data_IF_901297623623
#
_entry.id   IF_901297623623
#
_cell.length_a   1.000
_cell.length_b   1.000
_cell.length_c   1.000
_cell.angle_alpha   90.00
_cell.angle_beta   90.00
_cell.angle_gamma   90.00
#
_symmetry.space_group_name_H-M   'P 1'
#
loop_
_entity.id
_entity.type
_entity.pdbx_description
1 polymer ?
#
# COMPACT_ATOMS: atom_id res chain seq x y z
N UNK A 1 -3.77 78.60 -27.54
CA UNK A 1 -3.07 78.77 -26.16
C UNK A 1 -3.39 76.83 -25.99
N UNK A 2 -2.42 77.11 -24.74
CA UNK A 2 -2.76 75.15 -25.20
C UNK A 2 -3.52 74.56 -23.93
N UNK A 3 -4.46 73.20 -24.35
CA UNK A 3 -5.64 72.85 -23.63
C UNK A 3 -4.65 71.97 -21.96
N UNK A 4 -5.31 72.25 -21.93
CA UNK A 4 -5.29 71.31 -20.15
C UNK A 4 -5.03 69.97 -20.29
N UNK A 5 -3.72 69.42 -19.54
CA UNK A 5 -3.40 67.74 -19.88
C UNK A 5 -4.26 67.19 -18.70
N UNK A 6 -5.43 66.38 -19.24
CA UNK A 6 -5.94 65.53 -17.81
C UNK A 6 -4.75 64.75 -16.37
N UNK A 7 -4.92 65.10 -15.33
CA UNK A 7 -4.30 64.77 -14.33
C UNK A 7 -4.39 62.79 -14.57
N UNK A 8 -3.40 62.55 -14.10
CA UNK A 8 -2.56 61.04 -14.22
C UNK A 8 -3.91 60.72 -12.64
N UNK A 9 -4.90 59.64 -12.84
CA UNK A 9 -4.62 58.54 -11.57
C UNK A 9 -4.46 57.83 -11.51
N UNK A 10 -2.99 58.41 -10.15
CA UNK A 10 -2.14 57.55 -9.56
C UNK A 10 -3.03 56.55 -8.54
N UNK A 11 -3.57 55.37 -9.29
CA UNK A 11 -3.90 53.97 -8.80
C UNK A 11 -3.30 53.94 -7.48
N UNK A 12 -4.25 53.93 -6.29
CA UNK A 12 -4.14 53.26 -5.23
C UNK A 12 -3.75 51.72 -5.01
N UNK A 13 -2.55 51.07 -5.22
CA UNK A 13 -2.45 49.74 -4.73
C UNK A 13 -3.19 49.14 -3.88
N UNK A 14 -4.40 48.69 -3.49
CA UNK A 14 -4.94 47.62 -2.45
C UNK A 14 -3.71 47.33 -1.54
N UNK A 15 -3.43 47.68 -0.76
CA UNK A 15 -2.63 46.74 0.24
C UNK A 15 -3.12 45.01 -0.06
N UNK A 16 -2.23 43.91 -0.23
CA UNK A 16 -2.02 42.96 -0.17
C UNK A 16 -2.91 42.82 1.31
N UNK A 17 -3.57 41.26 1.33
CA UNK A 17 -4.29 40.74 2.69
C UNK A 17 -2.47 40.76 4.17
N UNK A 18 -2.77 40.98 4.98
CA UNK A 18 -1.64 40.47 6.15
C UNK A 18 -1.11 39.15 5.69
N UNK A 19 0.29 39.59 6.10
CA UNK A 19 0.77 38.08 6.05
C UNK A 19 0.65 37.08 7.29
N UNK A 20 0.42 35.61 7.21
CA UNK A 20 -0.52 34.85 8.19
C UNK A 20 0.19 35.01 9.60
N UNK A 21 -0.08 35.36 10.66
CA UNK A 21 0.66 35.09 11.83
C UNK A 21 2.01 34.13 11.96
N UNK A 22 3.09 34.27 12.66
CA UNK A 22 4.10 33.87 13.38
C UNK A 22 3.17 32.34 13.67
N UNK A 23 3.99 31.21 13.34
CA UNK A 23 3.59 30.33 13.89
C UNK A 23 4.48 30.21 15.15
N UNK A 24 3.49 29.90 16.47
CA UNK A 24 4.07 30.54 17.97
C UNK A 24 5.00 29.06 17.87
N UNK A 25 6.18 29.09 18.62
CA UNK A 25 6.89 28.43 18.46
C UNK A 25 6.94 27.00 19.70
N UNK A 26 6.32 26.04 19.24
CA UNK A 26 6.36 25.14 20.47
C UNK A 26 7.48 24.08 21.04
N UNK A 27 7.76 24.57 22.23
CA UNK A 27 9.10 23.74 22.62
C UNK A 27 9.33 22.17 22.04
N UNK A 28 10.54 21.96 21.94
CA UNK A 28 10.74 20.31 21.75
C UNK A 28 9.99 19.33 22.45
N UNK A 29 9.71 18.22 22.04
CA UNK A 29 8.95 17.08 23.51
C UNK A 29 9.87 16.09 22.79
N UNK A 30 10.36 15.38 23.96
CA UNK A 30 10.88 13.96 23.68
C UNK A 30 10.00 13.49 24.42
N UNK A 31 9.38 12.45 23.59
CA UNK A 31 8.43 11.13 23.61
C UNK A 31 9.67 10.20 24.34
N UNK A 32 10.74 9.65 23.79
CA UNK A 32 11.81 8.37 24.52
C UNK A 32 11.53 8.26 25.16
N UNK A 33 11.72 8.78 26.72
CA UNK A 33 11.50 8.93 28.01
C UNK A 33 10.08 8.50 28.78
N UNK A 34 8.87 8.94 27.97
CA UNK A 34 7.43 8.42 28.31
C UNK A 34 7.10 7.13 28.82
N UNK A 35 7.89 6.30 27.96
CA UNK A 35 7.32 4.95 28.71
C UNK A 35 8.38 4.03 27.72
N UNK A 36 8.48 2.10 28.80
CA UNK A 36 8.68 1.36 28.42
C UNK A 36 8.96 1.21 26.97
N UNK A 37 9.56 0.60 25.87
CA UNK A 37 9.57 0.44 24.95
C UNK A 37 8.83 -1.16 24.64
N UNK A 38 7.45 -1.45 23.94
CA UNK A 38 6.74 -2.73 24.51
C UNK A 38 7.40 -3.76 23.65
N UNK A 39 7.20 -4.95 23.91
CA UNK A 39 8.28 -6.28 23.51
C UNK A 39 7.02 -7.42 22.73
N UNK A 40 5.56 -6.74 23.34
CA UNK A 40 4.50 -7.06 22.30
C UNK A 40 3.73 -6.47 21.83
N UNK A 41 3.03 -6.01 21.06
CA UNK A 41 1.85 -5.89 20.51
C UNK A 41 0.28 -6.74 20.15
N UNK A 42 -0.75 -5.86 19.96
CA UNK A 42 -1.66 -6.99 20.48
C UNK A 42 -2.49 -5.76 18.90
N UNK A 43 -3.12 -6.80 18.20
CA UNK A 43 -3.56 -5.89 17.03
C UNK A 43 -5.22 -6.50 16.92
N UNK A 44 -5.84 -5.46 16.32
CA UNK A 44 -7.08 -5.73 15.63
C UNK A 44 -7.64 -5.57 14.27
N UNK A 45 -7.92 -6.81 13.37
CA UNK A 45 -8.07 -7.05 12.63
C UNK A 45 -9.13 -5.81 11.79
N UNK A 46 -9.02 -4.67 11.17
CA UNK A 46 -10.17 -3.91 10.65
C UNK A 46 -10.67 -3.94 9.53
N UNK A 47 -10.13 -4.91 8.67
CA UNK A 47 -11.02 -5.31 7.64
C UNK A 47 -10.52 -6.73 7.01
N UNK A 48 -11.08 -7.70 6.15
CA UNK A 48 -11.00 -8.57 5.78
C UNK A 48 -10.57 -8.66 4.12
N UNK A 49 -9.82 -9.09 3.38
CA UNK A 49 -9.46 -9.08 1.95
C UNK A 49 -10.65 -10.34 1.06
N UNK A 50 -11.25 -10.07 0.07
CA UNK A 50 -12.02 -10.78 -0.62
C UNK A 50 -11.20 -10.82 -2.15
N UNK A 51 -10.84 -12.03 -1.90
CA UNK A 51 -9.82 -11.83 -3.71
C UNK A 51 -10.12 -13.37 -4.32
N UNK A 52 -10.23 -13.49 -5.61
CA UNK A 52 -10.28 -14.76 -6.40
C UNK A 52 -9.00 -15.51 -6.05
N UNK A 53 -8.32 -15.54 -4.97
CA UNK A 53 -6.93 -16.13 -4.59
C UNK A 53 -7.16 -17.28 -2.82
N UNK A 54 -8.12 -18.16 -3.54
CA UNK A 54 -8.21 -19.56 -2.56
C UNK A 54 -6.92 -20.69 -1.99
N UNK A 55 -6.08 -20.77 -2.64
CA UNK A 55 -4.95 -21.48 -2.43
C UNK A 55 -3.52 -20.26 -2.77
N UNK A 56 -2.48 -21.28 -1.86
CA UNK A 56 -1.43 -20.42 -1.81
C UNK A 56 -0.57 -20.62 -3.39
N UNK A 57 -1.18 -21.58 -3.74
CA UNK A 57 -0.77 -21.76 -5.60
C UNK A 57 -1.39 -21.27 -6.47
N UNK A 58 -1.10 -20.35 -6.66
CA UNK A 58 -1.55 -19.37 -8.00
C UNK A 58 -2.27 -18.09 -7.60
N UNK A 59 -1.68 -17.94 -6.15
CA UNK A 59 -1.70 -16.25 -5.67
C UNK A 59 -0.46 -15.48 -6.44
N UNK A 60 -0.47 -14.39 -6.80
CA UNK A 60 0.74 -13.97 -6.83
C UNK A 60 1.65 -13.93 -6.19
N UNK A 61 2.97 -14.00 -6.23
CA UNK A 61 4.39 -14.13 -5.34
C UNK A 61 4.51 -12.36 -5.37
N UNK A 62 4.09 -11.54 -6.22
CA UNK A 62 4.74 -10.13 -6.15
C UNK A 62 4.13 -9.47 -7.43
N UNK A 63 2.65 -9.55 -7.76
CA UNK A 63 2.12 -8.96 -9.10
C UNK A 63 2.45 -7.32 -9.67
N UNK A 64 2.97 -7.23 -10.82
CA UNK A 64 3.35 -6.10 -11.46
C UNK A 64 1.66 -5.78 -11.71
N UNK A 65 1.04 -4.71 -11.42
CA UNK A 65 -0.33 -4.00 -11.91
C UNK A 65 -0.44 -4.23 -13.31
N UNK A 66 0.60 -4.34 -14.49
CA UNK A 66 0.87 -3.97 -15.94
C UNK A 66 0.15 -5.77 -16.33
N UNK A 67 0.72 -6.80 -15.56
CA UNK A 67 0.84 -8.20 -16.15
C UNK A 67 0.08 -8.86 -14.84
N UNK A 68 -1.30 -9.06 -15.35
CA UNK A 68 -1.80 -10.44 -14.59
C UNK A 68 -1.59 -11.87 -14.41
N UNK A 69 -1.87 -12.67 -13.51
CA UNK A 69 -1.30 -13.86 -13.21
C UNK A 69 -0.78 -15.31 -14.19
N UNK A 70 -1.57 -14.35 -15.53
CA UNK A 70 -1.59 -15.44 -16.57
C UNK A 70 -1.68 -15.00 -18.05
N UNK A 71 -0.95 -13.29 -18.01
CA UNK A 71 -0.59 -12.31 -19.48
C UNK A 71 -1.86 -12.00 -19.27
N UNK A 72 -2.89 -12.41 -18.81
CA UNK A 72 -4.26 -11.50 -18.61
C UNK A 72 -4.50 -10.43 -17.74
N UNK A 73 -5.19 -9.30 -17.56
CA UNK A 73 -5.85 -8.75 -16.80
C UNK A 73 -5.18 -8.82 -14.94
N UNK A 74 -4.70 -7.97 -14.40
CA UNK A 74 -4.61 -8.22 -12.69
C UNK A 74 -6.03 -8.61 -12.05
N UNK A 75 -6.14 -9.36 -11.57
CA UNK A 75 -7.09 -9.61 -11.05
C UNK A 75 -8.28 -8.60 -9.84
N UNK A 76 -9.48 -8.03 -10.09
CA UNK A 76 -9.92 -7.28 -9.12
C UNK A 76 -10.09 -8.31 -7.89
N UNK A 77 -10.07 -7.02 -6.78
CA UNK A 77 -10.74 -7.97 -5.16
C UNK A 77 -11.44 -6.72 -4.11
N UNK A 78 -11.94 -6.78 -3.18
CA UNK A 78 -11.92 -5.99 -2.34
C UNK A 78 -11.53 -5.84 -0.67
N UNK A 79 -11.62 -5.20 -0.25
CA UNK A 79 -11.47 -5.28 0.93
C UNK A 79 -12.45 -5.00 1.93
N UNK A 80 -13.10 -5.52 2.47
CA UNK A 80 -13.90 -5.15 3.24
C UNK A 80 -14.05 -4.90 5.17
N UNK A 81 -14.20 -3.69 5.00
CA UNK A 81 -13.99 -3.54 6.62
C UNK A 81 -14.91 -3.80 7.76
N UNK A 82 -14.26 -4.09 8.91
CA UNK A 82 -15.27 -4.87 10.29
C UNK A 82 -15.56 -3.65 11.01
N UNK A 83 -16.63 -3.80 11.28
CA UNK A 83 -16.98 -2.60 12.49
C UNK A 83 -16.21 -2.39 13.89
N UNK A 84 -16.16 -1.15 13.81
CA UNK A 84 -14.99 -0.59 14.74
C UNK A 84 -15.83 -0.14 16.27
N UNK A 85 -15.57 -0.52 17.36
CA UNK A 85 -15.84 0.42 18.20
C UNK A 85 -15.23 1.73 18.66
N UNK A 86 -14.36 2.12 18.08
CA UNK A 86 -13.36 3.02 19.07
C UNK A 86 -13.92 4.16 17.85
N UNK A 87 -14.12 4.04 16.25
CA UNK A 87 -14.27 4.86 15.50
C UNK A 87 -15.05 4.76 13.92
N UNK A 88 -15.87 5.54 13.52
CA UNK A 88 -16.84 5.33 12.33
C UNK A 88 -15.76 5.06 10.83
N UNK A 89 -15.27 4.09 10.54
CA UNK A 89 -14.79 3.26 9.31
C UNK A 89 -15.63 4.24 7.39
N UNK A 90 -16.70 4.25 8.14
CA UNK A 90 -17.02 5.63 6.51
C UNK A 90 -16.46 6.40 6.19
N UNK A 91 -16.43 7.48 7.64
CA UNK A 91 -16.02 8.48 7.54
C UNK A 91 -14.19 8.25 7.71
N UNK A 92 -13.91 7.39 8.19
CA UNK A 92 -11.95 7.24 8.30
C UNK A 92 -11.62 6.86 6.37
N UNK A 93 -12.56 6.74 5.61
CA UNK A 93 -12.77 6.02 3.86
C UNK A 93 -12.69 7.54 2.96
N UNK A 94 -13.15 8.65 3.85
CA UNK A 94 -13.52 9.70 3.59
C UNK A 94 -11.80 10.06 2.83
N UNK A 95 -12.20 11.25 1.52
CA UNK A 95 -11.01 11.43 0.56
C UNK A 95 -9.82 10.35 0.15
N UNK A 96 -10.21 8.82 0.40
CA UNK A 96 -9.29 8.06 -0.29
C UNK A 96 -9.94 7.85 -1.56
N UNK A 97 -10.68 8.61 -2.16
CA UNK A 97 -11.14 8.29 -3.81
C UNK A 97 -9.60 9.49 -4.52
N UNK A 98 -9.27 10.20 -3.62
CA UNK A 98 -8.17 11.04 -4.48
C UNK A 98 -6.56 9.96 -4.60
N UNK A 99 -7.11 8.69 -4.65
CA UNK A 99 -5.56 8.25 -4.78
C UNK A 99 -5.37 7.52 -6.07
N UNK A 100 -4.59 7.32 -6.62
CA UNK A 100 -4.95 5.86 -7.38
C UNK A 100 -4.19 4.68 -6.85
N UNK A 101 -3.58 5.13 -5.77
CA UNK A 101 -2.91 3.78 -4.74
C UNK A 101 -2.90 3.56 -3.57
N UNK A 102 -3.53 2.67 -3.00
CA UNK A 102 -2.76 2.46 -1.25
C UNK A 102 -1.95 1.05 -1.10
N UNK A 103 -1.36 1.38 -0.06
CA UNK A 103 -1.08 0.51 0.63
C UNK A 103 -2.09 -0.52 1.46
N UNK A 104 -1.87 -2.10 1.56
CA UNK A 104 -2.69 -2.86 2.31
C UNK A 104 -1.48 -3.53 3.11
N UNK A 105 -1.91 -3.48 4.23
CA UNK A 105 -1.37 -4.16 5.23
C UNK A 105 -1.82 -5.83 5.99
N UNK A 106 -1.32 -6.83 5.47
CA UNK A 106 -2.42 -7.92 5.79
C UNK A 106 -1.74 -8.58 6.62
N UNK A 107 -2.29 -9.16 7.47
CA UNK A 107 -2.03 -10.77 8.14
C UNK A 107 -1.94 -12.32 7.72
N UNK A 108 -0.74 -12.76 7.39
CA UNK A 108 -0.83 -13.77 6.85
C UNK A 108 -0.94 -15.51 7.92
N UNK A 109 -2.15 -14.64 8.08
CA UNK A 109 -2.78 -16.38 9.32
C UNK A 109 -2.56 -17.47 8.58
N UNK A 110 -2.46 -17.55 8.35
CA UNK A 110 -1.99 -19.44 7.32
C UNK A 110 -1.21 -19.63 7.73
N UNK A 111 -0.09 -18.80 7.51
CA UNK A 111 1.30 -19.47 7.40
C UNK A 111 2.29 -19.47 9.58
N UNK A 112 2.54 -20.35 9.90
CA UNK A 112 2.96 -20.77 10.83
C UNK A 112 4.88 -20.82 10.53
N UNK A 113 5.42 -20.53 11.88
CA UNK A 113 6.78 -20.32 11.88
C UNK A 113 7.68 -19.80 11.60
N UNK A 114 9.07 -19.70 11.21
CA UNK A 114 9.81 -19.24 10.97
C UNK A 114 11.50 -19.66 10.43
N UNK A 115 12.10 -18.87 9.54
CA UNK A 115 13.45 -19.73 9.74
C UNK A 115 14.27 -18.26 9.69
N UNK A 116 15.58 -18.27 10.14
CA UNK A 116 16.53 -16.95 10.13
C UNK A 116 16.84 -17.38 8.30
N UNK A 117 16.92 -18.45 7.89
CA UNK A 117 17.37 -18.46 6.47
C UNK A 117 16.44 -18.87 5.73
N UNK A 118 15.71 -18.62 4.24
CA UNK A 118 14.95 -18.89 3.26
C UNK A 118 15.34 -19.58 1.95
N UNK A 119 15.23 -20.15 1.00
CA UNK A 119 15.55 -20.37 -0.69
C UNK A 119 13.96 -19.78 -1.02
N UNK A 120 14.47 -18.00 -1.73
CA UNK A 120 13.26 -17.88 -2.36
C UNK A 120 13.14 -18.70 -3.30
N UNK A 121 11.60 -18.44 -3.90
CA UNK A 121 11.34 -19.29 -4.94
C UNK A 121 11.53 -18.36 -6.66
N UNK A 122 12.82 -18.10 -6.85
CA UNK A 122 13.42 -16.71 -8.01
C UNK A 122 14.75 -17.30 -7.85
N UNK A 123 15.07 -17.35 -8.91
CA UNK A 123 16.85 -17.34 -9.50
C UNK A 123 17.22 -18.79 -8.78
N UNK A 124 19.00 -18.64 -8.42
CA UNK A 124 19.52 -19.97 -8.27
C UNK A 124 19.05 -20.25 -6.67
N UNK A 125 18.96 -22.22 -6.46
CA UNK A 125 18.53 -22.47 -4.98
C UNK A 125 19.54 -22.25 -4.25
N UNK A 126 19.80 -21.02 -3.77
CA UNK A 126 20.26 -20.65 -2.46
C UNK A 126 19.75 -20.13 -1.65
N UNK A 127 20.34 -20.31 -0.12
CA UNK A 127 20.04 -19.97 1.31
C UNK A 127 19.82 -18.52 0.89
N UNK A 128 19.22 -17.29 1.28
CA UNK A 128 19.15 -15.49 2.09
C UNK A 128 18.79 -15.69 3.29
N UNK A 129 19.33 -14.60 3.91
CA UNK A 129 18.73 -14.35 5.23
C UNK A 129 17.78 -13.86 5.11
N UNK A 130 16.45 -14.00 6.03
CA UNK A 130 14.74 -13.98 5.79
C UNK A 130 14.49 -12.70 5.86
N UNK A 131 15.36 -11.88 6.37
CA UNK A 131 14.73 -10.00 6.29
C UNK A 131 15.23 -9.80 4.71
N UNK A 132 16.24 -10.09 4.16
CA UNK A 132 16.78 -10.01 2.76
C UNK A 132 15.93 -10.46 1.74
N UNK A 133 14.59 -10.82 2.38
CA UNK A 133 13.77 -11.50 1.02
C UNK A 133 12.16 -11.27 1.98
N UNK A 134 11.47 -11.53 0.72
CA UNK A 134 9.98 -11.08 1.04
C UNK A 134 9.11 -12.29 1.49
N UNK A 135 9.78 -13.73 1.86
CA UNK A 135 9.18 -14.74 1.78
C UNK A 135 8.01 -14.45 3.61
N UNK A 136 6.85 -15.30 3.49
CA UNK A 136 5.52 -15.06 4.07
C UNK A 136 5.59 -15.78 5.57
N UNK A 137 7.09 -16.64 5.79
CA UNK A 137 7.35 -17.35 7.03
C UNK A 137 8.31 -16.54 7.75
N UNK A 138 8.14 -15.60 8.77
CA UNK A 138 8.21 -14.23 9.56
C UNK A 138 8.32 -14.45 10.81
N UNK A 139 9.33 -13.69 12.12
CA UNK A 139 8.36 -13.66 13.04
C UNK A 139 7.55 -13.36 13.46
N UNK A 140 6.90 -11.69 12.55
CA UNK A 140 5.43 -11.29 12.37
C UNK A 140 5.19 -11.39 11.15
N UNK A 141 4.06 -12.23 10.89
CA UNK A 141 3.68 -12.55 9.44
C UNK A 141 2.88 -11.80 8.76
N UNK A 142 3.57 -10.23 8.77
CA UNK A 142 2.68 -9.14 8.15
C UNK A 142 2.96 -9.06 6.43
N UNK A 143 2.28 -8.58 5.75
CA UNK A 143 2.15 -8.29 4.44
C UNK A 143 2.34 -7.00 3.99
N UNK A 144 2.90 -6.62 2.98
CA UNK A 144 2.91 -5.37 2.36
C UNK A 144 1.94 -5.44 1.00
N UNK A 145 1.12 -4.94 0.20
CA UNK A 145 0.66 -4.64 -1.48
C UNK A 145 0.61 -3.19 -1.28
N UNK A 146 0.90 -3.37 -2.32
CA UNK A 146 0.80 -1.84 -3.49
C UNK A 146 -0.54 -2.44 -3.87
N UNK A 147 -1.57 -1.74 -3.86
CA UNK A 147 -2.41 -1.97 -4.75
C UNK A 147 -3.20 -0.70 -5.48
N UNK A 148 -3.66 -0.89 -6.93
CA UNK A 148 -4.52 -0.12 -7.06
C UNK A 148 -5.96 0.21 -7.14
N UNK A 149 -5.80 1.63 -6.46
CA UNK A 149 -7.18 1.81 -5.75
C UNK A 149 -8.57 2.23 -6.71
N UNK A 150 -9.40 1.08 -7.23
CA UNK A 150 -10.31 1.52 -8.43
C UNK A 150 -11.98 2.33 -8.08
N UNK A 151 -12.46 1.67 -6.47
CA UNK A 151 -13.37 2.80 -6.06
C UNK A 151 -13.22 2.73 -4.86
N UNK A 152 -14.08 3.10 -3.83
CA UNK A 152 -14.67 3.13 -2.73
C UNK A 152 -15.66 3.42 -2.43
N UNK A 153 -16.19 2.47 -1.83
CA UNK A 153 -17.95 2.31 -1.19
C UNK A 153 -17.80 2.71 0.56
N UNK A 154 -18.08 3.80 0.69
CA UNK A 154 -17.50 4.32 2.39
C UNK A 154 -19.05 4.28 3.23
N UNK A 155 -20.17 3.73 2.47
CA UNK A 155 -21.61 3.22 3.44
C UNK A 155 -21.40 1.53 3.49
N UNK A 156 -21.07 0.75 2.14
CA UNK A 156 -20.65 -0.65 2.13
C UNK A 156 -19.44 -0.98 3.03
N UNK A 157 -18.66 0.29 3.40
CA UNK A 157 -17.26 -0.02 4.21
C UNK A 157 -16.20 -0.90 3.11
N UNK A 158 -16.39 -0.55 1.85
CA UNK A 158 -15.23 -1.56 0.66
C UNK A 158 -14.98 -0.70 -0.28
N UNK A 159 -13.43 -1.00 0.08
CA UNK A 159 -12.54 -1.23 -1.05
C UNK A 159 -12.44 -1.48 -2.04
N UNK A 160 -12.50 -1.57 -3.47
CA UNK A 160 -12.58 -2.26 -4.89
C UNK A 160 -10.94 -1.93 -5.80
N UNK A 161 -10.28 -2.91 -5.57
CA UNK A 161 -8.53 -2.81 -5.51
C UNK A 161 -8.28 -3.88 -6.20
N UNK A 162 -7.12 -3.19 -7.46
CA UNK A 162 -6.67 -4.51 -8.49
C UNK A 162 -4.85 -4.76 -7.93
N UNK A 163 -4.73 -5.62 -8.59
CA UNK A 163 -3.02 -5.75 -7.70
C UNK A 163 -2.57 -6.96 -6.73
N UNK A 164 -4.04 -7.38 -6.02
CA UNK A 164 -3.60 -7.92 -4.93
C UNK A 164 -3.02 -9.25 -4.88
N UNK A 165 -2.12 -9.91 -3.67
CA UNK A 165 -1.15 -11.04 -3.53
C UNK A 165 -1.43 -11.66 -2.33
N UNK A 166 -3.02 -11.67 -1.66
CA UNK A 166 -3.20 -11.94 -0.51
C UNK A 166 -4.52 -12.89 -1.10
N UNK A 167 -4.20 -13.68 -0.21
CA UNK A 167 -5.50 -14.55 0.04
C UNK A 167 -6.59 -14.45 0.35
N UNK A 168 -7.82 -14.88 -0.38
CA UNK A 168 -9.24 -14.35 0.45
C UNK A 168 -9.13 -14.88 1.45
N UNK A 169 -10.27 -13.96 2.74
CA UNK A 169 -10.38 -14.17 3.76
C UNK A 169 -9.31 -13.77 4.65
N UNK A 170 -7.68 -13.50 4.03
CA UNK A 170 -6.96 -12.49 4.82
C UNK A 170 -7.06 -11.33 5.35
N UNK A 171 -7.21 -11.27 6.67
CA UNK A 171 -6.77 -10.40 7.28
C UNK A 171 -6.17 -9.11 6.96
N UNK A 172 -6.81 -8.30 6.98
CA UNK A 172 -6.33 -6.30 7.13
C UNK A 172 -6.08 -5.27 8.32
N UNK A 173 -4.99 -5.61 8.75
CA UNK A 173 -4.47 -4.49 9.89
C UNK A 173 -4.15 -3.44 9.75
N UNK A 174 -4.45 -2.57 8.29
CA UNK A 174 -4.39 -1.60 7.87
C UNK A 174 -4.27 -0.95 6.47
N UNK A 175 -4.69 -0.09 6.47
CA UNK A 175 -4.43 0.89 5.03
C UNK A 175 -3.90 2.04 4.68
N UNK A 176 -3.51 2.59 4.03
CA UNK A 176 -2.66 3.67 3.52
C UNK A 176 -2.49 4.38 2.68
N UNK A 177 -2.90 5.69 2.09
CA UNK A 177 -2.53 6.24 0.88
C UNK A 177 -1.01 5.72 0.44
N UNK A 178 -0.65 5.11 -1.22
CA UNK A 178 0.79 5.15 -1.47
C UNK A 178 0.76 6.54 -2.06
N UNK A 179 1.83 7.39 -1.14
CA UNK A 179 2.57 8.85 -1.70
C UNK A 179 3.38 8.90 -2.60
N UNK A 180 3.65 9.08 -3.95
CA UNK A 180 4.67 9.20 -5.22
C UNK A 180 6.04 9.55 -4.60
N UNK A 181 6.00 10.58 -4.08
CA UNK A 181 6.66 11.70 -3.95
C UNK A 181 7.98 11.20 -2.43
N UNK A 182 7.34 9.55 -1.52
CA UNK A 182 7.61 9.03 -0.10
C UNK A 182 7.69 7.96 -0.88
N UNK A 183 7.12 7.33 -1.15
CA UNK A 183 7.12 6.17 -1.72
C UNK A 183 7.72 5.40 -2.83
N UNK A 184 8.43 6.39 -3.91
CA UNK A 184 8.79 5.43 -5.42
C UNK A 184 10.05 6.10 -5.10
N UNK A 185 10.80 5.23 -5.25
CA UNK A 185 11.91 4.96 -5.55
C UNK A 185 12.89 4.38 -6.67
N UNK A 186 12.18 4.62 -8.18
CA UNK A 186 12.68 3.67 -9.37
C UNK A 186 14.18 3.55 -9.40
N UNK A 187 14.91 4.60 -9.06
CA UNK A 187 16.34 4.13 -9.23
C UNK A 187 17.13 3.30 -7.94
N UNK A 188 16.42 2.79 -7.16
CA UNK A 188 16.46 1.90 -5.86
C UNK A 188 17.24 0.40 -6.33
N UNK A 189 18.18 0.37 -5.12
CA UNK A 189 19.01 -1.13 -5.87
C UNK A 189 18.42 -2.12 -4.94
N UNK A 190 17.74 -3.34 -5.61
CA UNK A 190 16.90 -4.19 -4.96
C UNK A 190 18.27 -5.45 -4.46
N UNK A 191 19.31 -5.26 -4.33
CA UNK A 191 20.80 -6.62 -4.47
C UNK A 191 20.84 -7.30 -4.78
N UNK A 192 20.78 -8.78 -4.13
CA UNK A 192 20.88 -10.10 -4.86
C UNK A 192 19.50 -10.53 -5.86
N UNK A 193 18.75 -9.74 -5.97
CA UNK A 193 17.46 -9.63 -7.17
C UNK A 193 17.81 -8.85 -8.06
N UNK A 194 19.21 -8.10 -8.32
CA UNK A 194 19.00 -7.44 -9.95
C UNK A 194 20.28 -8.33 -10.24
N UNK A 195 20.88 -9.18 -9.47
CA UNK A 195 22.01 -10.24 -9.75
C UNK A 195 20.95 -11.61 -10.43
N UNK A 196 20.00 -11.93 -10.47
CA UNK A 196 18.62 -13.11 -10.97
C UNK A 196 18.41 -12.27 -12.49
N UNK A 197 19.01 -13.12 -13.64
CA UNK A 197 18.77 -13.48 -14.48
C UNK A 197 17.60 -14.38 -14.86
N UNK A 198 16.79 -13.32 -15.94
CA UNK A 198 15.31 -13.63 -16.00
C UNK A 198 14.39 -12.67 -15.86
N UNK A 199 13.10 -12.65 -16.27
CA UNK A 199 12.00 -11.86 -16.22
C UNK A 199 11.53 -11.44 -14.75
N UNK A 200 11.98 -9.83 -14.76
CA UNK A 200 11.41 -9.78 -13.04
C UNK A 200 9.97 -10.03 -12.57
N UNK A 201 9.10 -9.74 -13.92
CA UNK A 201 7.59 -9.30 -14.29
C UNK A 201 7.15 -10.49 -14.90
N UNK A 202 7.10 -12.10 -13.89
CA UNK A 202 6.87 -12.73 -14.70
C UNK A 202 5.55 -13.72 -13.30
N UNK A 203 4.43 -13.94 -13.46
CA UNK A 203 3.63 -14.63 -12.46
C UNK A 203 4.47 -15.89 -12.15
N UNK A 204 5.37 -16.40 -11.72
CA UNK A 204 5.80 -17.92 -10.90
C UNK A 204 4.94 -18.77 -11.64
N UNK A 205 4.72 -19.43 -12.57
CA UNK A 205 3.86 -20.52 -13.40
C UNK A 205 2.91 -20.89 -12.34
N UNK A 206 1.65 -20.20 -12.46
CA UNK A 206 0.68 -21.52 -12.16
C UNK A 206 0.74 -22.67 -12.75
N UNK A 207 1.25 -23.73 -11.89
CA UNK A 207 1.26 -24.74 -12.19
C UNK A 207 0.17 -25.27 -12.40
N UNK A 208 -1.16 -24.76 -12.37
CA UNK A 208 -1.73 -25.36 -13.15
C UNK A 208 -2.59 -25.06 -14.83
N UNK A 209 -2.40 -25.69 -15.74
CA UNK A 209 -2.66 -25.72 -17.10
C UNK A 209 -3.95 -27.01 -17.24
N UNK A 210 -5.50 -26.42 -17.18
CA UNK A 210 -5.79 -25.12 -17.44
C UNK A 210 -5.81 -24.42 -15.75
N UNK A 211 -6.08 -22.93 -15.90
CA UNK A 211 -6.36 -22.17 -14.35
C UNK A 211 -7.22 -22.16 -13.81
N UNK A 212 -7.11 -22.59 -12.48
CA UNK A 212 -8.59 -22.98 -11.59
C UNK A 212 -9.90 -22.14 -11.73
N UNK A 213 -10.79 -22.42 -11.65
CA UNK A 213 -12.21 -22.07 -12.19
C UNK A 213 -12.46 -20.65 -11.63
N UNK A 214 -11.78 -20.32 -10.59
CA UNK A 214 -11.67 -19.11 -9.74
C UNK A 214 -10.81 -17.94 -9.86
N UNK A 215 -10.31 -18.47 -11.07
CA UNK A 215 -9.07 -17.38 -11.59
C UNK A 215 -9.61 -16.83 -13.06
N UNK A 216 -9.73 -15.62 -13.42
CA UNK A 216 -10.70 -15.41 -14.57
C UNK A 216 -9.69 -14.85 -15.54
N UNK A 217 -9.35 -15.38 -16.70
CA UNK A 217 -8.40 -14.89 -17.63
C UNK A 217 -8.68 -13.19 -17.81
#
# INVERSE_FOLDING_TARGET
GPSPVPASHEGQAAAGPPPPPARASRPPQVHTDAFPTPLQVTLRTIGVVRSPYKERFGCPRQPPISKGVLGGSAQEGTIQFLDNPDGDIALALKDLEGFERIWIVGYLHLNEGWSPRVTPPRGARQKRGLFATRSPHRPNHISLSACQLLSVDAKAKTLTVRGLDLLDGTPVLDVKPYVPYCDSYPSARAGWIDEVEGEHDGPDRLAYSPPPPHIRG
#
